data_IF_998577100863
#
_entry.id   IF_998577100863
#
_cell.length_a   1.000
_cell.length_b   1.000
_cell.length_c   1.000
_cell.angle_alpha   90.00
_cell.angle_beta   90.00
_cell.angle_gamma   90.00
#
_symmetry.space_group_name_H-M   'P 1'
#
loop_
_entity.id
_entity.type
_entity.pdbx_description
1 polymer ?
#
# COMPACT_ATOMS: atom_id res chain seq x y z
N UNK A 1 -15.66 -2.71 -17.62
CA UNK A 1 -16.01 -2.57 -15.98
C UNK A 1 -16.66 -1.10 -15.59
N UNK A 2 -17.56 -0.70 -15.34
CA UNK A 2 -18.31 0.35 -14.61
C UNK A 2 -17.30 0.78 -13.37
N UNK A 3 -16.89 1.33 -13.09
CA UNK A 3 -16.42 2.21 -11.88
C UNK A 3 -17.31 2.54 -10.74
N UNK A 4 -17.55 1.79 -9.93
CA UNK A 4 -18.57 2.05 -9.06
C UNK A 4 -17.92 3.35 -8.32
N UNK A 5 -18.46 4.25 -7.91
CA UNK A 5 -18.37 5.19 -7.21
C UNK A 5 -17.48 4.53 -5.94
N UNK A 6 -16.30 4.80 -5.96
CA UNK A 6 -15.94 4.39 -4.16
C UNK A 6 -15.77 5.85 -2.96
N UNK A 7 -16.30 5.72 -2.03
CA UNK A 7 -16.35 6.69 -1.05
C UNK A 7 -15.48 6.85 -0.08
N UNK A 8 -14.26 7.50 0.20
CA UNK A 8 -13.40 7.84 0.74
C UNK A 8 -13.56 8.73 1.85
N UNK A 9 -13.88 8.46 2.95
CA UNK A 9 -13.23 9.25 4.11
C UNK A 9 -12.46 8.95 5.40
N UNK A 10 -11.75 9.45 5.55
CA UNK A 10 -10.74 10.16 6.80
C UNK A 10 -12.29 10.35 7.74
N UNK A 11 -11.70 9.33 8.89
CA UNK A 11 -12.36 8.87 9.54
C UNK A 11 -11.80 10.09 11.07
N UNK A 12 -10.52 9.75 11.01
CA UNK A 12 -9.74 11.18 11.99
C UNK A 12 -8.29 10.99 11.94
N UNK A 13 -7.88 12.05 12.41
CA UNK A 13 -6.31 12.14 12.56
C UNK A 13 -6.99 12.00 14.11
N UNK A 14 -5.64 11.36 14.94
CA UNK A 14 -5.93 11.09 16.33
C UNK A 14 -6.23 11.93 16.90
N UNK A 15 -5.57 13.25 16.63
CA UNK A 15 -5.80 14.80 17.45
C UNK A 15 -6.92 15.66 17.01
N UNK A 16 -7.86 14.89 16.33
CA UNK A 16 -8.75 16.14 15.82
C UNK A 16 -10.24 15.14 15.55
N UNK A 17 -10.95 16.21 16.16
CA UNK A 17 -12.23 15.91 16.61
C UNK A 17 -13.42 16.27 15.40
N UNK A 18 -13.16 16.18 14.55
CA UNK A 18 -14.32 16.44 13.43
C UNK A 18 -14.77 15.60 12.21
N UNK A 19 -15.76 14.89 12.71
CA UNK A 19 -16.63 14.12 11.31
C UNK A 19 -17.61 14.47 10.39
N UNK A 20 -17.90 14.18 9.39
CA UNK A 20 -19.15 14.66 8.52
C UNK A 20 -20.08 13.45 8.87
N UNK A 21 -21.40 14.27 9.39
CA UNK A 21 -22.07 13.19 10.28
C UNK A 21 -23.09 12.22 9.01
N UNK A 22 -23.26 12.59 7.65
CA UNK A 22 -24.56 12.30 6.80
C UNK A 22 -24.48 11.14 6.37
N UNK A 23 -23.39 10.06 6.93
CA UNK A 23 -23.59 8.76 5.68
C UNK A 23 -22.85 7.39 6.39
N UNK A 24 -23.63 7.13 7.49
CA UNK A 24 -23.55 5.77 8.26
C UNK A 24 -24.24 5.34 9.00
N UNK A 25 -25.38 4.70 8.24
CA UNK A 25 -25.82 3.76 9.13
C UNK A 25 -25.39 2.21 8.87
N UNK A 26 -25.24 1.37 10.15
CA UNK A 26 -24.77 0.31 9.91
C UNK A 26 -25.21 -1.05 10.83
N UNK A 27 -25.09 -2.39 10.72
CA UNK A 27 -25.57 -3.00 11.39
C UNK A 27 -24.28 -3.67 12.29
N UNK A 28 -23.66 -3.28 13.56
CA UNK A 28 -22.44 -3.73 13.69
C UNK A 28 -22.53 -4.79 14.82
N UNK A 29 -23.53 -5.91 15.06
CA UNK A 29 -23.26 -6.48 16.43
C UNK A 29 -22.64 -7.52 16.35
N UNK A 30 -22.44 -8.72 15.10
CA UNK A 30 -21.08 -9.53 14.73
C UNK A 30 -20.13 -9.22 15.06
N UNK A 31 -19.89 -7.89 14.21
CA UNK A 31 -18.24 -7.73 13.90
C UNK A 31 -17.44 -6.61 15.22
N UNK A 32 -18.59 -6.06 15.92
CA UNK A 32 -18.03 -5.33 17.25
C UNK A 32 -17.84 -6.44 17.99
N UNK A 33 -18.68 -7.50 18.53
CA UNK A 33 -18.15 -8.31 19.46
C UNK A 33 -17.32 -9.34 18.71
N UNK A 34 -16.67 -9.34 17.79
CA UNK A 34 -15.40 -9.81 17.48
C UNK A 34 -14.17 -9.39 17.92
N UNK A 35 -14.46 -7.83 17.66
CA UNK A 35 -13.34 -6.76 18.08
C UNK A 35 -12.92 -6.98 19.46
N UNK A 36 -13.88 -6.80 20.28
CA UNK A 36 -13.93 -6.69 21.65
C UNK A 36 -13.59 -8.28 21.83
N UNK A 37 -13.81 -9.37 21.39
CA UNK A 37 -13.30 -10.73 22.04
C UNK A 37 -11.56 -10.46 21.01
N UNK A 38 -11.05 -9.80 20.18
CA UNK A 38 -9.49 -9.84 20.53
C UNK A 38 -8.90 -8.97 21.11
N UNK A 39 -9.81 -7.90 21.33
CA UNK A 39 -8.87 -6.79 22.73
C UNK A 39 -9.21 -7.70 23.80
N UNK A 40 -10.09 -8.32 24.09
CA UNK A 40 -10.18 -9.50 25.30
C UNK A 40 -8.97 -10.70 25.29
N UNK A 41 -9.26 -11.10 24.19
CA UNK A 41 -7.96 -12.01 23.92
C UNK A 41 -6.32 -11.69 24.27
N UNK A 42 -6.09 -10.49 23.58
CA UNK A 42 -4.51 -9.98 23.87
C UNK A 42 -4.63 -9.43 24.76
N UNK A 43 -5.41 -8.79 25.92
CA UNK A 43 -5.32 -8.40 27.34
C UNK A 43 -5.55 -9.67 28.20
N UNK A 44 -5.67 -10.67 27.94
CA UNK A 44 -5.28 -11.97 28.44
C UNK A 44 -4.43 -12.56 28.86
N UNK A 45 -4.08 -12.35 27.10
CA UNK A 45 -2.86 -12.71 26.96
C UNK A 45 -1.79 -12.35 27.06
N UNK A 46 -2.05 -10.75 27.41
CA UNK A 46 -0.65 -10.03 27.94
C UNK A 46 -0.66 -10.40 30.05
N UNK A 47 -1.94 -10.02 30.32
CA UNK A 47 -1.79 -11.26 32.08
C UNK A 47 -1.34 -12.15 32.12
N UNK A 48 -0.97 -12.82 30.98
CA UNK A 48 -0.50 -14.38 31.42
C UNK A 48 -2.12 -15.33 31.94
N UNK A 49 -3.05 -14.82 32.11
CA UNK A 49 -3.89 -15.87 32.15
C UNK A 49 -4.73 -16.64 31.22
N UNK A 50 -4.05 -16.75 29.82
CA UNK A 50 -3.41 -17.08 28.96
C UNK A 50 -2.49 -17.64 28.13
N UNK A 51 -1.96 -19.13 27.20
CA UNK A 51 -0.46 -19.14 27.40
C UNK A 51 -0.88 -19.19 25.54
N UNK A 52 0.06 -18.83 24.91
CA UNK A 52 -0.05 -18.95 23.57
C UNK A 52 0.20 -20.49 23.21
N UNK A 53 0.38 -21.63 23.91
CA UNK A 53 0.29 -22.80 23.84
C UNK A 53 -0.82 -23.91 24.13
N UNK A 54 -1.78 -22.77 24.78
CA UNK A 54 -3.20 -23.23 25.47
C UNK A 54 -3.99 -23.69 24.64
N UNK A 55 -4.65 -25.04 24.51
CA UNK A 55 -5.24 -25.63 23.82
C UNK A 55 -6.84 -25.70 23.72
N UNK A 56 -7.61 -25.63 23.41
CA UNK A 56 -9.35 -25.57 23.09
C UNK A 56 -9.57 -26.85 21.78
N UNK A 57 -9.91 -27.77 22.20
CA UNK A 57 -10.41 -29.14 21.94
C UNK A 57 -12.01 -28.72 21.33
N UNK A 58 -12.48 -28.39 20.25
CA UNK A 58 -13.80 -28.28 19.21
C UNK A 58 -14.45 -29.60 19.77
N UNK A 59 -15.67 -28.92 20.60
CA UNK A 59 -16.59 -29.90 21.09
C UNK A 59 -17.48 -30.43 20.09
N UNK A 60 -17.78 -31.87 20.25
CA UNK A 60 -18.96 -32.58 19.06
C UNK A 60 -20.45 -31.58 18.46
N UNK A 61 -20.87 -30.91 19.31
CA UNK A 61 -22.11 -30.10 19.77
C UNK A 61 -21.63 -28.40 19.21
N UNK A 62 -20.50 -28.17 18.82
CA UNK A 62 -20.45 -26.77 18.31
C UNK A 62 -21.37 -26.20 17.72
N UNK A 63 -21.83 -25.26 17.51
CA UNK A 63 -23.27 -24.49 17.02
C UNK A 63 -23.12 -24.31 15.64
N UNK A 64 -24.21 -24.78 15.10
CA UNK A 64 -24.45 -24.31 13.50
C UNK A 64 -24.57 -23.12 13.30
N UNK A 65 -23.31 -22.62 12.58
CA UNK A 65 -23.50 -21.48 12.35
C UNK A 65 -23.88 -21.11 10.54
N UNK A 66 -25.20 -21.25 10.14
CA UNK A 66 -26.08 -21.25 9.48
C UNK A 66 -25.83 -19.49 8.73
N UNK A 67 -25.76 -20.03 7.39
CA UNK A 67 -25.54 -18.05 6.87
C UNK A 67 -24.35 -17.19 7.14
N UNK A 68 -23.61 -17.70 7.86
CA UNK A 68 -22.29 -16.95 8.32
C UNK A 68 -21.04 -17.96 8.15
N UNK A 69 -20.07 -16.85 7.72
CA UNK A 69 -19.09 -17.25 7.58
C UNK A 69 -18.12 -18.41 7.94
N UNK A 70 -17.23 -19.32 7.98
CA UNK A 70 -17.01 -20.21 8.67
C UNK A 70 -15.39 -20.41 8.12
N UNK A 71 -14.30 -20.57 9.15
CA UNK A 71 -13.38 -21.62 8.30
C UNK A 71 -13.53 -22.82 8.56
N UNK A 72 -14.36 -23.67 8.61
CA UNK A 72 -14.24 -24.86 9.11
C UNK A 72 -13.77 -25.84 10.33
N UNK A 73 -13.73 -25.26 11.18
CA UNK A 73 -12.63 -25.83 12.43
C UNK A 73 -13.25 -27.21 12.41
N UNK A 74 -12.92 -28.18 12.80
CA UNK A 74 -13.76 -30.02 12.99
C UNK A 74 -14.01 -29.93 14.10
N UNK A 75 -14.32 -30.74 14.65
CA UNK A 75 -14.94 -31.66 15.65
C UNK A 75 -13.87 -32.35 16.40
N UNK A 76 -13.71 -32.75 17.50
CA UNK A 76 -12.67 -33.28 18.38
C UNK A 76 -11.46 -32.69 18.17
N UNK A 77 -11.24 -32.17 17.21
CA UNK A 77 -9.80 -31.48 16.73
C UNK A 77 -9.22 -30.23 17.81
N UNK A 78 -7.88 -30.27 17.74
CA UNK A 78 -7.41 -29.20 19.38
C UNK A 78 -6.72 -27.94 17.93
N UNK A 79 -7.00 -26.55 19.01
CA UNK A 79 -6.27 -25.75 18.37
C UNK A 79 -5.70 -24.42 19.36
N UNK A 80 -4.60 -24.63 19.34
CA UNK A 80 -4.28 -23.45 20.55
C UNK A 80 -4.98 -21.81 20.08
N UNK A 81 -4.49 -21.56 21.42
CA UNK A 81 -4.92 -20.36 21.42
C UNK A 81 -4.14 -19.09 20.66
N UNK A 82 -3.30 -19.18 20.03
CA UNK A 82 -2.41 -18.37 19.36
C UNK A 82 -3.41 -18.76 17.72
N UNK A 83 -3.70 -19.90 17.20
CA UNK A 83 -3.81 -20.21 16.05
C UNK A 83 -5.34 -19.95 16.11
N UNK A 84 -6.17 -19.96 17.03
CA UNK A 84 -7.98 -19.60 17.06
C UNK A 84 -7.65 -17.74 17.22
N UNK A 85 -6.83 -17.12 17.70
CA UNK A 85 -6.42 -15.87 17.73
C UNK A 85 -6.38 -15.05 16.43
N UNK A 86 -5.58 -16.07 15.56
CA UNK A 86 -4.86 -15.44 14.37
C UNK A 86 -5.85 -15.73 13.41
N UNK A 87 -6.84 -16.67 13.54
CA UNK A 87 -7.86 -17.64 12.17
C UNK A 87 -8.68 -16.39 12.85
N UNK A 88 -9.73 -15.97 14.06
CA UNK A 88 -10.50 -15.21 14.13
C UNK A 88 -10.03 -13.59 13.73
N UNK A 89 -8.64 -13.21 13.57
CA UNK A 89 -7.89 -11.95 12.82
C UNK A 89 -8.11 -12.11 11.68
N UNK A 90 -7.72 -13.17 10.78
CA UNK A 90 -7.36 -12.97 9.38
C UNK A 90 -8.96 -13.53 8.88
N UNK A 91 -9.69 -14.34 9.50
CA UNK A 91 -10.68 -14.31 8.23
C UNK A 91 -12.42 -14.33 9.04
N UNK A 92 -12.21 -13.52 11.01
CA UNK A 92 -13.74 -13.31 10.98
C UNK A 92 -14.40 -14.27 11.00
N UNK A 93 -14.09 -15.52 11.17
CA UNK A 93 -15.02 -16.29 11.22
C UNK A 93 -15.95 -17.05 12.38
N UNK A 94 -17.50 -17.19 12.21
CA UNK A 94 -17.83 -17.36 12.89
C UNK A 94 -17.80 -18.35 13.96
N UNK A 95 -17.39 -19.56 13.89
CA UNK A 95 -16.97 -21.08 14.04
C UNK A 95 -15.80 -20.35 15.01
N UNK A 96 -14.32 -20.05 14.80
CA UNK A 96 -13.32 -19.52 15.40
C UNK A 96 -13.65 -18.47 16.22
N UNK A 97 -14.64 -17.64 16.14
CA UNK A 97 -14.86 -16.29 17.23
C UNK A 97 -16.04 -17.40 18.57
N UNK A 98 -16.78 -18.67 18.21
CA UNK A 98 -17.44 -18.92 18.98
C UNK A 98 -16.42 -20.14 20.05
N UNK A 99 -15.66 -20.53 19.27
CA UNK A 99 -14.46 -21.44 19.93
C UNK A 99 -13.00 -20.94 20.67
N UNK A 100 -12.92 -19.45 20.09
CA UNK A 100 -12.19 -18.50 20.94
C UNK A 100 -13.04 -17.97 22.18
N UNK A 101 -14.19 -17.32 22.25
CA UNK A 101 -15.09 -17.51 23.30
C UNK A 101 -15.37 -18.01 24.10
N UNK A 102 -15.47 -19.47 23.67
CA UNK A 102 -15.93 -20.93 24.66
C UNK A 102 -13.99 -20.81 25.75
N UNK A 103 -13.11 -21.06 25.03
CA UNK A 103 -11.72 -20.76 25.44
C UNK A 103 -11.36 -20.31 26.38
N UNK A 104 -12.21 -18.53 26.43
CA UNK A 104 -11.40 -17.55 26.97
C UNK A 104 -12.55 -17.23 28.30
N UNK A 105 -13.91 -17.50 27.94
CA UNK A 105 -14.85 -17.00 28.92
C UNK A 105 -15.78 -18.52 29.04
N UNK A 106 -15.96 -19.78 28.93
CA UNK A 106 -16.65 -20.68 29.30
C UNK A 106 -17.93 -20.93 28.92
N UNK A 107 -18.49 -19.94 28.68
CA UNK A 107 -19.95 -20.11 27.97
C UNK A 107 -20.73 -19.01 27.42
N UNK A 108 -21.48 -19.21 26.48
CA UNK A 108 -21.28 -18.02 25.40
C UNK A 108 -22.83 -16.82 26.35
N UNK A 109 -22.65 -17.29 28.19
CA UNK A 109 -23.59 -16.35 28.59
C UNK A 109 -22.82 -15.23 29.24
N UNK A 110 -21.35 -16.11 29.77
CA UNK A 110 -20.15 -15.32 30.57
C UNK A 110 -19.45 -14.44 29.26
N UNK A 111 -19.35 -14.75 27.94
CA UNK A 111 -18.61 -14.29 26.68
C UNK A 111 -19.73 -12.82 26.10
N UNK A 112 -21.06 -12.78 26.64
CA UNK A 112 -22.36 -12.06 26.57
C UNK A 112 -21.98 -11.07 27.47
N UNK A 113 -21.92 -11.19 28.96
CA UNK A 113 -21.17 -10.57 29.81
C UNK A 113 -20.29 -9.79 29.45
N UNK A 114 -19.25 -10.49 29.21
CA UNK A 114 -17.98 -10.11 29.17
C UNK A 114 -18.23 -8.75 28.11
N UNK A 115 -18.54 -8.61 26.69
CA UNK A 115 -18.68 -8.20 25.81
C UNK A 115 -19.49 -6.92 26.58
N UNK A 116 -20.47 -7.52 26.50
CA UNK A 116 -21.04 -6.38 27.38
C UNK A 116 -20.38 -4.87 28.51
N UNK A 117 -20.02 -5.53 28.77
CA UNK A 117 -18.93 -4.80 30.09
C UNK A 117 -18.03 -4.39 29.42
N UNK A 118 -17.68 -4.56 28.15
CA UNK A 118 -15.89 -4.09 27.32
C UNK A 118 -16.85 -3.24 26.71
N UNK A 119 -18.11 -3.44 25.73
CA UNK A 119 -18.09 -2.44 25.31
C UNK A 119 -18.86 -1.60 25.64
N UNK A 120 -19.59 -1.22 27.32
CA UNK A 120 -19.71 -0.40 28.03
C UNK A 120 -18.37 0.77 28.55
N UNK A 121 -17.41 -0.03 28.60
CA UNK A 121 -15.92 1.03 29.00
C UNK A 121 -15.65 1.71 27.65
N UNK A 122 -16.10 0.92 25.95
CA UNK A 122 -15.54 2.49 24.93
C UNK A 122 -16.84 2.87 24.96
N UNK A 123 -17.70 2.73 25.84
CA UNK A 123 -19.39 3.88 25.08
C UNK A 123 -20.12 2.97 23.83
N UNK A 124 -19.32 1.73 23.36
CA UNK A 124 -20.61 1.15 22.47
C UNK A 124 -21.45 0.46 22.73
N UNK A 125 -22.17 0.45 21.82
CA UNK A 125 -23.68 -0.58 22.05
C UNK A 125 -23.43 -1.08 21.39
N UNK A 126 -24.36 -2.84 22.15
CA UNK A 126 -23.97 -4.15 21.11
C UNK A 126 -26.03 -3.58 20.57
N UNK A 127 -26.26 -2.83 20.12
CA UNK A 127 -27.63 -2.47 19.55
C UNK A 127 -27.22 -2.00 18.34
N UNK A 128 -28.03 -2.43 16.73
CA UNK A 128 -28.31 -2.11 15.58
C UNK A 128 -28.08 -1.09 14.91
N UNK A 129 -28.30 -0.40 15.53
CA UNK A 129 -27.84 1.06 14.87
C UNK A 129 -26.44 1.83 15.20
N UNK A 130 -25.40 2.07 14.41
CA UNK A 130 -24.37 2.75 14.06
C UNK A 130 -24.53 4.42 14.10
N UNK A 131 -24.50 5.02 15.32
CA UNK A 131 -23.95 6.48 15.19
C UNK A 131 -22.69 6.74 14.79
N UNK A 132 -22.36 8.07 14.62
CA UNK A 132 -21.41 8.71 14.70
C UNK A 132 -20.30 8.40 15.89
N UNK A 133 -21.37 8.68 17.29
CA UNK A 133 -20.46 8.27 18.80
C UNK A 133 -20.20 7.33 18.56
N UNK A 134 -20.81 5.62 18.09
CA UNK A 134 -19.94 4.57 17.93
C UNK A 134 -19.08 4.78 17.12
N UNK A 135 -18.76 5.08 16.38
CA UNK A 135 -17.96 5.19 14.94
C UNK A 135 -16.19 5.51 15.97
N UNK A 136 -16.57 6.77 16.47
CA UNK A 136 -15.79 7.18 17.63
C UNK A 136 -15.09 6.43 18.58
N UNK A 137 -15.91 5.67 19.47
CA UNK A 137 -15.86 4.49 20.34
C UNK A 137 -14.83 3.47 19.80
N UNK A 138 -15.96 3.06 18.54
CA UNK A 138 -15.25 2.07 17.61
C UNK A 138 -13.82 2.00 17.44
N UNK A 139 -13.30 3.03 16.68
CA UNK A 139 -12.06 3.87 16.83
C UNK A 139 -11.14 3.99 18.15
N UNK A 140 -11.75 4.19 19.08
CA UNK A 140 -10.78 4.28 20.23
C UNK A 140 -10.26 2.52 21.08
N UNK A 141 -11.72 1.25 20.76
CA UNK A 141 -11.49 0.24 20.80
C UNK A 141 -10.02 -0.50 19.67
N UNK A 142 -9.92 -0.27 18.64
CA UNK A 142 -9.88 -0.71 17.33
C UNK A 142 -7.94 0.00 17.97
N UNK A 143 -7.69 1.41 18.57
CA UNK A 143 -6.44 2.03 18.59
C UNK A 143 -5.92 1.25 20.37
N UNK A 144 -6.90 0.98 20.84
CA UNK A 144 -6.18 -0.31 21.91
C UNK A 144 -5.97 -1.00 21.39
N UNK A 145 -6.31 -2.19 21.00
CA UNK A 145 -5.96 -3.50 19.86
C UNK A 145 -4.37 -3.22 19.54
N UNK A 146 -4.43 -1.99 18.85
CA UNK A 146 -3.10 -1.49 17.95
C UNK A 146 -2.04 -1.18 19.06
N UNK A 147 -2.09 -0.58 20.01
CA UNK A 147 -1.37 -0.35 21.12
C UNK A 147 -0.81 -1.11 22.29
N UNK A 148 -1.42 -2.64 22.26
CA UNK A 148 -0.57 -3.70 22.47
C UNK A 148 1.09 -3.83 22.01
N UNK A 149 2.08 -4.47 23.05
CA UNK A 149 3.42 -3.84 22.91
C UNK A 149 3.86 -5.18 21.47
N UNK A 150 5.07 -4.44 21.31
CA UNK A 150 5.16 -5.16 19.35
C UNK A 150 5.28 -6.67 19.33
N UNK A 151 6.11 -7.60 20.54
CA UNK A 151 6.06 -8.58 20.63
C UNK A 151 5.07 -9.77 20.52
N UNK A 152 4.00 -9.15 21.15
CA UNK A 152 2.10 -9.41 21.19
C UNK A 152 1.63 -9.45 20.16
N UNK A 153 2.52 -8.00 19.33
CA UNK A 153 1.32 -7.81 17.77
C UNK A 153 1.89 -8.70 16.62
N UNK A 154 3.37 -9.00 16.76
CA UNK A 154 4.62 -9.97 15.73
C UNK A 154 3.75 -11.58 15.85
N UNK A 155 3.65 -11.95 17.01
CA UNK A 155 2.88 -13.22 17.38
C UNK A 155 1.54 -13.29 16.77
N UNK A 156 0.70 -12.68 16.79
CA UNK A 156 -0.68 -12.61 16.11
C UNK A 156 -1.19 -12.26 15.13
N UNK A 157 -0.60 -10.94 14.66
CA UNK A 157 -0.79 -10.32 13.43
C UNK A 157 0.37 -11.02 12.60
N UNK A 158 0.29 -12.36 12.11
CA UNK A 158 0.98 -12.71 10.55
C UNK A 158 0.82 -11.96 9.79
N UNK A 159 2.03 -12.38 8.53
CA UNK A 159 1.33 -12.16 6.91
C UNK A 159 0.67 -13.13 6.08
N UNK A 160 1.13 -14.33 6.72
CA UNK A 160 -0.02 -15.87 6.12
C UNK A 160 -0.33 -16.56 6.58
N UNK A 161 -1.65 -16.90 6.24
CA UNK A 161 -2.49 -17.86 7.47
C UNK A 161 -2.44 -19.21 6.69
N UNK A 162 -1.78 -20.20 7.09
CA UNK A 162 -2.29 -21.41 6.43
C UNK A 162 -3.19 -22.61 6.93
N UNK A 163 -3.91 -23.15 6.58
CA UNK A 163 -5.13 -23.82 7.23
C UNK A 163 -5.40 -24.85 6.33
N UNK A 164 -5.51 -26.51 6.72
CA UNK A 164 -6.29 -27.04 5.82
C UNK A 164 -5.48 -27.19 4.25
N UNK A 165 -4.52 -26.94 3.74
CA UNK A 165 -3.90 -26.56 2.77
C UNK A 165 -4.01 -25.11 1.58
N UNK A 166 -5.18 -24.71 2.33
CA UNK A 166 -5.22 -23.36 2.18
C UNK A 166 -4.39 -22.38 2.52
N UNK A 167 -3.63 -21.52 2.03
CA UNK A 167 -3.13 -19.93 2.21
C UNK A 167 -4.17 -19.07 2.01
N UNK A 168 -4.50 -18.36 3.63
CA UNK A 168 -5.43 -17.51 3.45
C UNK A 168 -4.64 -15.52 3.85
N UNK A 169 -4.13 -15.29 2.50
CA UNK A 169 -3.35 -13.89 2.67
C UNK A 169 -4.07 -12.68 3.41
N UNK A 170 -4.04 -12.01 4.13
CA UNK A 170 -4.14 -11.36 4.98
C UNK A 170 -5.29 -10.27 3.78
N UNK A 171 -6.69 -9.89 4.43
CA UNK A 171 -7.67 -8.87 3.65
C UNK A 171 -6.82 -7.77 2.95
N UNK A 172 -5.56 -7.50 3.19
CA UNK A 172 -5.37 -6.25 2.15
C UNK A 172 -3.81 -6.85 1.82
N UNK A 173 -3.39 -6.52 0.71
CA UNK A 173 -1.75 -6.27 0.70
C UNK A 173 -0.91 -5.21 1.17
N UNK A 174 -1.44 -4.61 2.12
CA UNK A 174 -1.28 -3.23 2.51
C UNK A 174 -0.70 -3.99 3.94
N UNK A 175 -1.01 -5.09 4.70
CA UNK A 175 -0.94 -5.30 5.54
C UNK A 175 0.93 -5.52 5.65
N UNK A 176 1.68 -5.17 7.07
CA UNK A 176 3.19 -5.31 6.86
C UNK A 176 4.27 -4.30 6.67
N UNK A 177 3.13 -3.19 5.55
CA UNK A 177 3.80 -1.91 5.59
C UNK A 177 3.65 -0.89 6.04
N UNK A 178 3.41 -0.63 7.35
CA UNK A 178 2.72 0.32 7.93
C UNK A 178 1.51 0.71 7.79
N UNK A 179 0.81 -0.43 7.38
CA UNK A 179 -0.49 -0.45 7.75
C UNK A 179 -0.68 -1.49 8.67
N UNK A 180 -1.06 -1.38 9.76
CA UNK A 180 -0.88 -2.39 11.00
C UNK A 180 -2.21 -3.45 11.21
N UNK A 181 -3.88 -2.54 10.39
CA UNK A 181 -4.59 -4.04 9.73
C UNK A 181 -5.40 -3.63 8.89
N UNK A 182 -6.17 -4.17 8.25
CA UNK A 182 -7.45 -3.86 8.06
C UNK A 182 -8.61 -4.99 8.39
N UNK A 183 -9.35 -4.41 9.60
CA UNK A 183 -10.57 -5.04 9.88
C UNK A 183 -11.84 -4.85 8.92
N UNK A 184 -12.29 -5.59 8.31
CA UNK A 184 -13.46 -6.15 7.80
C UNK A 184 -14.61 -5.96 8.39
N UNK A 185 -15.54 -5.15 8.45
CA UNK A 185 -16.88 -5.00 8.43
C UNK A 185 -18.00 -5.73 7.44
N UNK A 186 -19.35 -6.14 7.81
CA UNK A 186 -19.77 -6.91 7.06
C UNK A 186 -21.13 -6.09 7.03
N UNK A 187 -22.08 -5.62 6.24
CA UNK A 187 -23.60 -5.30 6.32
C UNK A 187 -24.06 -6.17 4.67
N UNK A 188 -25.31 -6.63 5.09
CA UNK A 188 -25.98 -7.16 4.06
C UNK A 188 -26.10 -6.12 2.63
N UNK A 189 -25.26 -5.08 2.99
CA UNK A 189 -25.25 -4.24 1.38
C UNK A 189 -24.11 -3.80 1.15
N UNK A 190 -23.00 -3.88 2.02
CA UNK A 190 -21.51 -2.89 1.94
C UNK A 190 -20.95 -3.58 2.65
N UNK A 191 -19.52 -3.61 1.86
CA UNK A 191 -18.12 -3.95 2.75
C UNK A 191 -17.40 -2.95 3.19
N UNK A 192 -16.91 -2.89 4.81
CA UNK A 192 -16.26 -1.39 5.30
C UNK A 192 -14.59 -2.58 5.77
N UNK A 193 -13.78 -1.69 4.93
CA UNK A 193 -12.74 -1.80 5.67
C UNK A 193 -12.26 -0.72 6.51
N UNK A 194 -11.62 -0.64 7.53
CA UNK A 194 -10.47 0.01 8.67
C UNK A 194 -9.13 -0.60 8.35
N UNK A 195 -8.83 0.77 8.03
CA UNK A 195 -7.34 0.61 7.88
C UNK A 195 -6.34 1.90 8.56
N UNK A 196 -5.65 1.06 9.49
CA UNK A 196 -5.01 2.28 11.28
C UNK A 196 -3.07 2.39 9.74
N UNK A 197 -3.15 3.33 9.77
CA UNK A 197 -1.42 3.96 9.28
C UNK A 197 -1.00 4.41 10.51
N UNK A 198 0.20 3.56 10.32
CA UNK A 198 1.29 3.25 11.94
C UNK A 198 1.62 5.43 11.93
N UNK A 199 2.53 5.56 10.55
CA UNK A 199 3.26 6.43 10.39
C UNK A 199 2.90 7.84 10.85
N UNK A 200 0.94 7.73 10.72
CA UNK A 200 0.84 9.46 10.95
C UNK A 200 -0.52 8.95 11.80
N UNK A 201 -0.52 7.60 12.94
CA UNK A 201 -1.70 7.44 13.61
C UNK A 201 -3.01 7.61 13.17
N UNK A 202 -3.20 7.53 11.52
CA UNK A 202 -4.51 7.96 11.35
C UNK A 202 -5.42 6.94 10.82
N UNK A 203 -6.39 6.64 11.13
CA UNK A 203 -7.45 5.55 10.88
C UNK A 203 -7.93 6.01 9.22
N UNK A 204 -8.07 5.42 8.53
CA UNK A 204 -8.61 5.55 6.84
C UNK A 204 -9.70 4.28 6.88
N UNK A 205 -10.92 4.59 6.74
CA UNK A 205 -12.35 4.11 6.39
C UNK A 205 -12.34 3.85 4.99
N UNK A 206 -12.58 2.77 4.15
CA UNK A 206 -13.01 2.48 2.89
C UNK A 206 -14.38 1.89 2.73
N UNK A 207 -15.90 2.42 1.94
CA UNK A 207 -16.83 1.49 1.87
C UNK A 207 -17.30 1.04 0.39
N UNK A 208 -17.73 0.00 0.23
CA UNK A 208 -17.44 -0.63 -1.01
C UNK A 208 -19.08 -0.65 -0.99
N UNK A 209 -19.43 -0.82 -2.24
CA UNK A 209 -21.12 -1.09 -2.73
C UNK A 209 -21.21 -2.46 -2.87
N UNK A 210 -20.36 -3.16 -3.35
CA UNK A 210 -20.70 -4.06 -4.16
C UNK A 210 -19.36 -5.03 -3.54
N UNK A 211 -19.34 -6.88 -3.97
CA UNK A 211 -18.71 -7.53 -3.72
C UNK A 211 -16.74 -7.21 -4.07
N UNK A 212 -16.33 -6.31 -3.60
CA UNK A 212 -14.95 -6.34 -4.13
C UNK A 212 -14.37 -7.09 -3.01
N UNK A 213 -14.10 -8.65 -4.15
CA UNK A 213 -13.22 -9.28 -3.71
C UNK A 213 -11.48 -9.40 -3.43
N UNK A 214 -10.59 -8.42 -3.81
CA UNK A 214 -9.71 -8.12 -4.38
C UNK A 214 -9.33 -6.97 -2.99
N UNK A 215 -7.87 -7.07 -2.25
CA UNK A 215 -7.43 -6.26 -1.58
C UNK A 215 -6.62 -5.02 -2.08
N UNK A 216 -5.85 -5.75 -3.48
CA UNK A 216 -5.50 -4.35 -5.03
C UNK A 216 -6.12 -3.08 -5.02
N UNK A 217 -7.50 -3.30 -4.84
CA UNK A 217 -8.64 -2.00 -5.00
C UNK A 217 -8.58 -0.82 -3.96
N UNK A 218 -7.83 -1.64 -2.82
CA UNK A 218 -7.61 -0.74 -2.07
C UNK A 218 -6.37 0.04 -1.64
N UNK A 219 -5.58 -0.36 -2.73
CA UNK A 219 -3.91 0.58 -2.55
C UNK A 219 -4.60 1.81 -3.43
N UNK A 220 -5.23 2.20 -4.09
CA UNK A 220 -5.57 3.69 -4.82
C UNK A 220 -5.81 4.45 -3.88
N UNK A 221 -6.50 3.97 -2.42
CA UNK A 221 -6.84 4.53 -1.60
C UNK A 221 -6.14 4.88 -0.36
N UNK A 222 -5.17 3.62 0.24
CA UNK A 222 -4.18 4.33 0.99
C UNK A 222 -3.39 5.11 0.62
N UNK A 223 -2.52 5.76 -1.09
CA UNK A 223 -2.16 6.59 -1.47
C UNK A 223 -2.93 7.88 -1.06
N UNK A 224 -4.18 7.65 -0.82
CA UNK A 224 -5.29 9.31 -0.35
C UNK A 224 -4.70 10.05 0.79
N UNK A 225 -4.36 9.18 1.73
CA UNK A 225 -4.03 9.46 3.25
C UNK A 225 -2.83 10.24 3.28
N UNK A 226 -1.69 9.78 2.03
CA UNK A 226 -0.47 9.82 2.73
C UNK A 226 -0.26 11.49 1.64
N UNK A 227 -1.19 11.86 0.78
CA UNK A 227 -1.08 13.05 0.07
C UNK A 227 -1.15 14.05 0.66
N UNK A 228 -1.16 14.21 1.57
CA UNK A 228 -1.37 15.59 2.52
C UNK A 228 -0.05 16.77 2.79
N UNK A 229 1.57 15.62 2.22
CA UNK A 229 2.77 16.75 2.85
C UNK A 229 3.73 15.88 1.64
N UNK A 230 2.88 16.33 0.28
CA UNK A 230 3.64 16.30 -1.03
C UNK A 230 4.82 17.55 -1.17
N UNK A 231 6.03 18.21 -1.29
CA UNK A 231 6.48 19.28 -1.31
C UNK A 231 7.19 19.24 -3.18
N UNK A 232 6.53 20.07 -3.31
CA UNK A 232 7.38 20.05 -4.81
C UNK A 232 9.28 20.72 -4.78
N UNK A 233 9.40 19.84 -5.71
CA UNK A 233 10.95 20.13 -6.46
C UNK A 233 10.63 21.38 -7.29
N UNK A 234 11.50 22.47 -6.92
CA UNK A 234 11.61 23.48 -7.35
C UNK A 234 12.74 23.97 -9.09
N UNK A 235 12.32 23.67 -9.71
CA UNK A 235 12.63 23.99 -11.21
C UNK A 235 13.10 25.51 -11.86
N UNK A 236 14.05 25.26 -12.47
CA UNK A 236 13.86 26.73 -13.36
C UNK A 236 13.82 26.52 -15.00
N UNK A 237 13.22 27.21 -15.76
CA UNK A 237 13.51 27.27 -17.29
C UNK A 237 12.88 28.72 -17.55
N UNK A 238 14.60 29.48 -17.28
CA UNK A 238 14.74 30.98 -17.74
C UNK A 238 14.19 31.25 -19.32
N UNK A 239 14.66 30.45 -19.90
CA UNK A 239 14.26 30.18 -21.39
C UNK A 239 12.63 30.63 -21.75
N UNK A 240 11.82 30.28 -20.32
CA UNK A 240 10.31 29.65 -21.12
C UNK A 240 9.87 28.78 -21.39
N UNK A 241 10.99 27.65 -21.69
CA UNK A 241 10.94 26.46 -23.21
C UNK A 241 11.08 25.24 -21.59
N UNK A 242 9.72 24.01 -22.62
CA UNK A 242 9.73 23.15 -21.42
C UNK A 242 9.53 21.98 -22.36
N UNK A 243 10.83 21.03 -22.61
CA UNK A 243 11.05 20.00 -23.66
C UNK A 243 10.37 18.81 -22.89
N UNK A 244 9.47 18.25 -23.27
CA UNK A 244 8.99 16.63 -22.77
C UNK A 244 9.68 15.70 -23.62
N UNK A 245 10.50 14.76 -23.33
CA UNK A 245 10.87 13.96 -24.17
C UNK A 245 9.69 12.49 -23.92
N UNK A 246 10.21 11.35 -24.92
CA UNK A 246 9.37 10.15 -24.43
C UNK A 246 10.58 9.36 -23.78
N UNK A 247 9.96 8.01 -23.89
CA UNK A 247 10.96 7.44 -23.29
C UNK A 247 12.39 6.85 -23.33
N UNK A 248 13.09 6.96 -22.73
CA UNK A 248 14.66 7.09 -22.95
C UNK A 248 15.48 5.70 -22.19
N UNK A 249 16.00 5.00 -22.96
CA UNK A 249 16.59 3.79 -23.02
C UNK A 249 17.72 3.74 -24.14
N UNK A 250 19.34 3.39 -24.06
CA UNK A 250 19.93 3.08 -25.12
C UNK A 250 20.01 1.78 -25.48
N UNK A 251 19.42 0.62 -24.79
CA UNK A 251 18.74 -0.69 -25.31
C UNK A 251 19.90 -1.40 -25.12
N UNK A 252 20.96 -1.56 -24.15
CA UNK A 252 21.96 -2.15 -23.87
C UNK A 252 22.05 -3.17 -23.80
N UNK A 253 20.51 -4.59 -23.54
CA UNK A 253 20.48 -5.57 -23.47
C UNK A 253 20.19 -6.01 -24.91
N UNK A 254 19.68 -5.24 -25.80
CA UNK A 254 19.70 -5.55 -27.47
C UNK A 254 20.94 -5.83 -28.04
N UNK A 255 21.78 -4.33 -27.10
CA UNK A 255 23.39 -4.74 -27.70
C UNK A 255 24.42 -5.91 -27.47
N UNK A 256 23.94 -6.04 -25.73
CA UNK A 256 24.91 -7.20 -25.76
C UNK A 256 24.13 -8.87 -26.38
N UNK A 257 22.71 -8.50 -26.75
CA UNK A 257 21.92 -9.72 -27.64
C UNK A 257 22.49 -9.70 -29.01
N UNK A 258 22.68 -8.86 -29.71
CA UNK A 258 23.81 -8.72 -30.72
C UNK A 258 24.70 -9.15 -30.70
N UNK A 259 25.56 -8.93 -29.97
CA UNK A 259 26.98 -9.13 -29.75
C UNK A 259 26.81 -10.40 -29.32
N UNK A 260 26.31 -11.01 -28.74
CA UNK A 260 26.25 -12.44 -28.45
C UNK A 260 26.12 -13.18 -30.05
N UNK A 261 25.32 -12.71 -30.62
CA UNK A 261 25.05 -13.47 -32.41
C UNK A 261 26.23 -12.46 -33.01
N UNK A 262 27.23 -12.35 -33.13
CA UNK A 262 28.53 -11.63 -33.57
C UNK A 262 27.46 -10.08 -34.44
N UNK A 263 26.36 -9.66 -34.13
CA UNK A 263 26.41 -8.51 -34.66
C UNK A 263 26.80 -7.05 -34.27
N UNK A 264 27.04 -6.37 -35.07
CA UNK A 264 26.76 -4.91 -34.61
C UNK A 264 25.88 -3.85 -34.76
N UNK A 265 25.61 -2.90 -33.46
CA UNK A 265 24.38 -2.17 -33.49
C UNK A 265 25.10 -0.45 -33.63
N UNK A 266 24.16 0.02 -33.55
CA UNK A 266 24.47 1.52 -33.82
C UNK A 266 25.42 1.82 -32.28
N UNK A 267 25.01 1.72 -31.20
CA UNK A 267 25.61 1.66 -29.52
C UNK A 267 26.90 1.29 -29.23
N UNK A 268 26.85 0.67 -30.10
CA UNK A 268 28.32 -0.40 -30.29
C UNK A 268 29.37 0.28 -31.43
N UNK A 269 28.59 0.85 -32.15
CA UNK A 269 29.27 1.69 -33.41
C UNK A 269 29.25 3.19 -33.31
N UNK A 270 28.76 3.68 -32.96
CA UNK A 270 28.52 5.30 -32.85
C UNK A 270 28.44 5.97 -30.87
N UNK A 271 28.15 5.22 -30.15
CA UNK A 271 28.09 5.07 -28.55
C UNK A 271 26.87 6.24 -28.35
N UNK A 272 26.62 6.32 -27.02
CA UNK A 272 25.36 7.27 -26.18
C UNK A 272 24.78 8.32 -27.04
N UNK A 273 26.16 9.16 -27.58
CA UNK A 273 25.61 10.62 -27.75
C UNK A 273 25.10 10.52 -29.48
N UNK A 274 25.14 9.28 -29.88
CA UNK A 274 24.66 9.05 -31.33
C UNK A 274 23.74 9.10 -31.13
N UNK A 275 22.39 8.84 -30.54
CA UNK A 275 20.77 8.38 -30.14
C UNK A 275 20.69 9.72 -30.03
N UNK A 276 21.19 10.86 -29.76
CA UNK A 276 20.34 11.98 -29.54
C UNK A 276 21.33 13.27 -30.15
N UNK A 277 21.81 12.74 -31.45
CA UNK A 277 22.44 13.67 -32.68
C UNK A 277 21.71 14.56 -32.62
N UNK A 278 20.52 14.23 -33.39
CA UNK A 278 19.31 14.87 -34.56
C UNK A 278 18.44 15.97 -33.38
N UNK A 279 18.39 15.83 -31.93
CA UNK A 279 17.67 16.24 -30.90
C UNK A 279 18.06 17.30 -30.68
N UNK A 280 19.61 17.32 -30.11
CA UNK A 280 20.38 18.16 -29.21
C UNK A 280 20.41 19.60 -29.93
N UNK A 281 20.03 19.81 -30.42
CA UNK A 281 20.31 21.43 -31.04
C UNK A 281 18.87 21.75 -30.63
N UNK A 282 17.83 21.26 -30.47
CA UNK A 282 16.46 21.54 -29.91
C UNK A 282 16.81 21.60 -28.21
N UNK A 283 17.26 20.91 -27.63
CA UNK A 283 17.47 21.09 -26.33
C UNK A 283 18.65 22.02 -25.75
N UNK A 284 17.79 23.13 -24.90
CA UNK A 284 18.72 24.61 -24.63
C UNK A 284 19.29 24.09 -23.35
N UNK A 285 20.18 24.42 -23.23
CA UNK A 285 20.86 24.50 -21.40
C UNK A 285 20.50 25.53 -20.26
N UNK A 286 19.04 26.56 -21.12
CA UNK A 286 18.48 26.72 -19.97
C UNK A 286 16.64 26.57 -20.27
N UNK A 287 16.61 25.46 -20.49
CA UNK A 287 15.33 24.97 -20.70
C UNK A 287 15.34 24.06 -19.70
N UNK A 288 13.63 23.68 -19.46
CA UNK A 288 13.60 22.64 -18.09
C UNK A 288 13.32 20.88 -19.50
N UNK A 289 14.12 20.39 -19.45
CA UNK A 289 14.71 19.25 -20.28
C UNK A 289 14.14 18.61 -19.63
N UNK A 290 13.14 17.21 -19.99
CA UNK A 290 12.27 15.98 -19.12
C UNK A 290 12.58 15.30 -19.89
N UNK A 291 13.29 13.89 -19.38
CA UNK A 291 12.56 12.57 -20.26
C UNK A 291 11.95 11.54 -19.46
N UNK A 292 11.12 10.50 -19.68
CA UNK A 292 11.10 9.38 -19.28
C UNK A 292 12.41 8.33 -19.21
N UNK A 293 12.49 8.04 -18.30
CA UNK A 293 13.72 7.56 -18.06
C UNK A 293 13.32 5.62 -17.86
N UNK A 294 13.35 5.27 -18.61
CA UNK A 294 12.55 3.96 -18.84
C UNK A 294 14.14 2.87 -18.61
N UNK A 295 14.59 2.88 -17.63
CA UNK A 295 15.71 1.68 -17.07
C UNK A 295 15.79 2.17 -16.13
N UNK A 296 16.92 0.95 -15.30
CA UNK A 296 16.92 1.69 -14.04
C UNK A 296 18.96 0.97 -14.40
N UNK A 297 19.72 1.38 -13.22
CA UNK A 297 21.00 1.44 -12.75
C UNK A 297 20.59 0.40 -12.05
N UNK A 298 22.04 -0.28 -12.15
CA UNK A 298 22.26 -1.94 -11.23
C UNK A 298 23.57 -1.88 -10.87
N UNK A 299 24.44 -2.28 -9.56
CA UNK A 299 25.99 -3.21 -9.76
C UNK A 299 25.46 -4.66 -9.35
N UNK A 300 24.33 -5.22 -9.53
CA UNK A 300 23.96 -6.36 -9.63
C UNK A 300 23.74 -6.94 -11.10
N UNK A 301 24.49 -8.17 -11.28
CA UNK A 301 24.41 -8.67 -12.32
C UNK A 301 23.16 -10.18 -13.08
N UNK A 302 21.90 -10.22 -11.55
CA UNK A 302 20.64 -10.82 -11.69
C UNK A 302 19.46 -9.95 -11.71
N UNK A 303 18.67 -9.80 -12.50
CA UNK A 303 17.34 -9.30 -11.61
C UNK A 303 16.72 -10.22 -11.16
N UNK A 304 16.10 -10.27 -10.00
CA UNK A 304 14.76 -10.76 -9.00
C UNK A 304 13.95 -10.89 -9.68
N UNK A 305 13.97 -10.17 -11.13
CA UNK A 305 12.31 -10.62 -11.88
C UNK A 305 12.67 -11.00 -12.88
N UNK A 306 13.90 -11.65 -13.21
CA UNK A 306 14.19 -12.07 -14.29
C UNK A 306 13.62 -13.64 -14.94
N UNK A 307 13.00 -14.24 -14.07
CA UNK A 307 11.90 -14.99 -14.50
C UNK A 307 10.60 -14.99 -14.41
N UNK A 308 10.52 -13.36 -14.23
CA UNK A 308 8.55 -13.39 -14.24
C UNK A 308 8.47 -12.11 -15.01
N UNK A 309 9.67 -11.49 -15.75
CA UNK A 309 9.42 -10.40 -16.54
C UNK A 309 10.27 -10.45 -18.00
N UNK A 310 9.80 -10.23 -18.87
CA UNK A 310 10.08 -10.90 -20.18
C UNK A 310 11.55 -10.30 -20.71
N UNK A 311 11.28 -8.56 -20.16
CA UNK A 311 12.33 -7.60 -20.52
C UNK A 311 12.82 -6.79 -19.34
N UNK A 312 14.38 -7.08 -18.81
CA UNK A 312 14.28 -6.21 -17.74
C UNK A 312 15.64 -5.20 -18.47
N UNK A 313 15.28 -4.19 -17.99
CA UNK A 313 16.11 -2.79 -18.71
C UNK A 313 17.37 -2.50 -17.84
N UNK A 314 18.34 -2.80 -17.75
CA UNK A 314 19.92 -2.45 -17.02
C UNK A 314 20.53 -1.33 -18.20
N UNK A 315 20.35 -0.27 -17.62
CA UNK A 315 21.40 0.83 -18.18
C UNK A 315 22.67 1.06 -17.77
N UNK A 316 23.65 1.34 -18.47
CA UNK A 316 24.76 2.33 -17.92
C UNK A 316 24.92 3.49 -17.37
N UNK A 317 25.22 3.35 -16.40
CA UNK A 317 25.29 4.26 -15.36
C UNK A 317 25.74 5.81 -16.01
N UNK A 318 27.47 5.32 -15.64
CA UNK A 318 28.23 6.30 -16.64
C UNK A 318 27.80 6.87 -17.69
N UNK A 319 28.03 6.10 -18.49
CA UNK A 319 27.57 7.05 -19.97
C UNK A 319 26.35 7.02 -20.46
N UNK A 320 25.51 6.55 -19.62
CA UNK A 320 23.93 7.54 -19.71
C UNK A 320 24.17 8.33 -19.07
N UNK A 321 24.41 9.06 -18.09
CA UNK A 321 24.59 10.49 -17.25
C UNK A 321 25.72 11.13 -18.11
N UNK A 322 26.64 11.00 -18.61
CA UNK A 322 27.69 11.25 -20.17
C UNK A 322 26.49 12.21 -20.98
N UNK A 323 25.84 10.99 -21.10
CA UNK A 323 24.80 11.23 -22.54
C UNK A 323 23.95 12.71 -21.97
N UNK A 324 23.24 12.15 -21.13
CA UNK A 324 22.03 12.83 -20.37
C UNK A 324 22.38 14.28 -20.68
N UNK A 325 24.43 14.55 -19.63
CA UNK A 325 24.82 16.15 -19.95
C UNK A 325 25.02 16.45 -21.03
N UNK A 326 25.65 15.69 -21.90
CA UNK A 326 25.70 16.34 -23.38
C UNK A 326 24.71 16.88 -24.17
N UNK A 327 23.45 16.77 -23.55
CA UNK A 327 22.13 17.19 -24.43
C UNK A 327 21.72 18.13 -23.18
N UNK A 328 22.23 18.47 -21.95
CA UNK A 328 21.18 19.65 -21.19
C UNK A 328 20.37 18.89 -20.60
N UNK A 329 20.12 17.71 -20.41
CA UNK A 329 18.99 16.88 -19.83
C UNK A 329 19.31 16.14 -18.13
N UNK A 330 18.38 17.33 -18.20
CA UNK A 330 18.65 17.69 -15.92
C UNK A 330 17.39 16.89 -15.62
N UNK A 331 16.61 17.03 -16.18
CA UNK A 331 15.38 16.33 -15.22
C UNK A 331 14.91 14.99 -16.11
N UNK A 332 14.86 14.00 -15.35
CA UNK A 332 13.76 12.95 -15.34
C UNK A 332 12.34 12.35 -14.81
N UNK A 333 11.74 11.74 -15.33
CA UNK A 333 10.36 11.37 -14.63
C UNK A 333 10.80 9.45 -15.00
N UNK A 334 10.38 9.13 -13.61
CA UNK A 334 11.14 7.49 -13.23
C UNK A 334 9.34 6.40 -13.11
N UNK A 335 8.54 7.22 -13.11
CA UNK A 335 7.18 6.45 -12.74
C UNK A 335 7.05 5.52 -14.16
N UNK A 336 7.68 4.32 -13.95
CA UNK A 336 8.15 3.44 -15.38
C UNK A 336 7.60 1.96 -14.78
N UNK A 337 7.72 0.90 -16.08
CA UNK A 337 7.61 -0.65 -15.96
C UNK A 337 8.45 -0.88 -15.40
N UNK A 338 9.83 -0.23 -15.61
CA UNK A 338 11.21 -0.14 -15.60
C UNK A 338 12.33 -0.17 -14.52
N UNK A 339 12.08 0.57 -13.75
CA UNK A 339 12.95 0.94 -12.37
C UNK A 339 13.06 0.44 -11.57
N UNK A 340 12.03 -0.92 -10.97
CA UNK A 340 12.44 -1.97 -10.55
C UNK A 340 12.55 -3.27 -10.98
N UNK A 341 13.25 -3.26 -12.25
CA UNK A 341 13.68 -4.37 -12.87
C UNK A 341 14.85 -5.12 -12.00
N UNK A 342 15.26 -4.80 -10.98
CA UNK A 342 16.47 -4.96 -10.17
C UNK A 342 16.34 -4.90 -8.96
N UNK A 343 15.03 -4.72 -8.55
CA UNK A 343 14.87 -4.12 -6.73
C UNK A 343 14.68 -3.04 -6.63
N UNK A 344 14.40 -2.82 -5.24
CA UNK A 344 14.75 -1.94 -4.12
C UNK A 344 16.55 -1.26 -4.34
N UNK A 345 17.17 -2.26 -4.36
CA UNK A 345 18.45 -1.64 -4.27
C UNK A 345 19.22 -1.34 -5.59
N UNK A 346 18.74 -1.84 -6.80
CA UNK A 346 18.71 -1.21 -8.06
C UNK A 346 17.99 0.17 -8.44
N UNK A 347 16.63 0.72 -7.86
CA UNK A 347 16.05 1.24 -7.59
C UNK A 347 16.45 2.38 -6.71
N UNK A 348 17.23 2.29 -5.28
CA UNK A 348 18.06 3.41 -4.47
C UNK A 348 19.53 3.45 -5.08
N UNK A 349 20.13 2.77 -6.20
CA UNK A 349 21.01 2.86 -6.59
C UNK A 349 21.19 3.91 -8.04
N UNK A 350 19.95 3.82 -8.69
CA UNK A 350 19.53 4.86 -9.79
C UNK A 350 19.59 6.14 -9.27
N UNK A 351 18.36 6.06 -8.01
CA UNK A 351 18.70 7.64 -7.11
C UNK A 351 19.61 8.16 -7.08
N UNK A 352 20.77 7.53 -6.34
CA UNK A 352 21.99 7.80 -5.82
C UNK A 352 22.67 8.55 -7.12
N UNK A 353 22.54 7.22 -8.11
CA UNK A 353 23.60 8.37 -8.94
C UNK A 353 23.40 9.38 -10.10
N UNK A 354 21.14 9.77 -10.12
CA UNK A 354 20.86 10.58 -10.50
C UNK A 354 21.06 11.87 -9.45
N UNK A 355 21.30 12.07 -7.89
CA UNK A 355 21.56 13.55 -7.07
C UNK A 355 23.04 13.25 -7.30
N UNK A 356 23.57 12.23 -7.34
CA UNK A 356 25.65 12.61 -7.98
C UNK A 356 25.83 13.05 -8.96
N UNK A 357 24.80 12.96 -10.10
CA UNK A 357 25.19 13.51 -11.47
C UNK A 357 24.10 15.43 -11.30
N UNK A 358 23.71 15.69 -10.42
CA UNK A 358 22.99 16.58 -10.53
C UNK A 358 21.60 16.71 -11.43
N UNK A 359 20.64 14.67 -11.71
CA UNK A 359 19.75 14.65 -12.16
C UNK A 359 18.54 15.32 -11.50
N UNK A 360 17.90 15.88 -11.16
CA UNK A 360 16.22 15.86 -10.76
C UNK A 360 15.68 15.05 -11.16
N UNK A 361 14.94 14.41 -10.65
CA UNK A 361 13.31 13.69 -10.89
C UNK A 361 12.01 13.79 -10.15
N UNK A 362 11.68 12.78 -10.66
CA UNK A 362 10.10 13.01 -10.11
C UNK A 362 9.27 11.43 -10.51
N UNK A 363 8.51 10.85 -9.52
CA UNK A 363 7.83 10.00 -10.08
C UNK A 363 8.35 8.09 -9.13
N UNK A 364 9.57 8.81 -8.61
CA UNK A 364 9.83 7.71 -7.90
C UNK A 364 10.63 7.71 -6.55
N UNK A 365 10.51 7.26 -5.33
CA UNK A 365 11.47 7.28 -4.51
C UNK A 365 11.42 6.40 -3.45
N UNK A 366 12.26 6.73 -2.21
CA UNK A 366 13.17 5.57 -1.14
C UNK A 366 11.52 5.47 0.05
N UNK A 367 10.75 6.33 -0.31
CA UNK A 367 9.16 5.65 0.03
C UNK A 367 8.74 6.79 -0.44
N UNK A 368 6.71 6.55 -0.22
CA UNK A 368 5.62 6.92 -0.91
C UNK A 368 6.09 8.66 -1.18
N UNK A 369 5.82 9.26 -0.03
CA UNK A 369 5.98 10.76 -0.56
C UNK A 369 7.13 10.99 -1.44
N UNK A 370 8.68 10.53 -1.12
CA UNK A 370 9.62 11.20 -2.74
C UNK A 370 9.00 10.38 -3.55
N UNK A 371 8.36 9.04 -3.52
CA UNK A 371 7.94 9.04 -5.06
C UNK A 371 6.63 10.23 -5.69
N UNK A 372 5.86 10.72 -4.81
CA UNK A 372 5.10 11.89 -5.38
C UNK A 372 5.47 13.21 -5.48
N UNK A 373 6.27 13.37 -5.02
CA UNK A 373 7.11 14.37 -5.48
C UNK A 373 6.92 14.87 -6.89
N UNK A 374 6.86 16.08 -6.91
CA UNK A 374 6.59 16.90 -8.36
C UNK A 374 7.55 18.09 -8.66
N UNK A 375 7.77 18.14 -9.59
CA UNK A 375 8.21 19.44 -10.33
C UNK A 375 7.39 20.93 -10.56
N UNK A 376 7.76 21.97 -9.73
CA UNK A 376 7.17 23.38 -9.41
C UNK A 376 8.43 24.24 -10.56
N UNK A 377 7.70 24.64 -11.18
CA UNK A 377 8.36 25.61 -11.49
C UNK A 377 7.57 27.14 -12.43
N UNK A 378 7.79 28.34 -12.08
CA UNK A 378 7.14 29.93 -12.27
C UNK A 378 7.54 30.43 -13.56
N UNK A 379 6.71 30.79 -14.44
CA UNK A 379 7.39 31.99 -15.18
C UNK A 379 6.02 32.79 -15.64
N UNK A 380 6.67 33.81 -15.96
CA UNK A 380 5.71 34.98 -16.31
C UNK A 380 4.58 35.65 -15.20
N UNK A 381 4.66 35.01 -13.97
CA UNK A 381 3.76 34.87 -12.96
C UNK A 381 2.74 33.94 -12.89
N UNK A 382 2.96 33.08 -13.66
CA UNK A 382 2.33 31.89 -13.40
C UNK A 382 3.02 30.44 -13.25
N UNK A 383 2.14 30.18 -12.15
CA UNK A 383 2.83 28.69 -11.30
C UNK A 383 2.31 27.36 -12.36
N UNK A 384 3.39 26.71 -12.65
CA UNK A 384 3.16 25.39 -13.46
C UNK A 384 3.81 23.86 -12.44
N UNK A 385 2.76 22.79 -12.60
CA UNK A 385 3.66 21.94 -12.13
C UNK A 385 3.67 20.31 -12.91
N UNK A 386 4.65 19.53 -12.89
CA UNK A 386 4.64 18.68 -13.73
C UNK A 386 4.91 17.27 -12.64
N UNK A 387 3.44 16.40 -12.93
CA UNK A 387 3.86 15.26 -12.18
C UNK A 387 3.71 13.87 -12.89
N UNK A 388 4.61 13.22 -12.33
CA UNK A 388 4.50 11.85 -13.01
C UNK A 388 3.91 10.79 -12.34
N UNK A 389 3.55 9.85 -12.98
CA UNK A 389 2.76 8.50 -11.67
C UNK A 389 2.80 7.72 -13.10
N UNK A 390 2.61 5.90 -12.84
CA UNK A 390 2.62 5.14 -13.45
C UNK A 390 0.74 4.50 -13.01
N UNK A 391 0.10 4.60 -13.90
CA UNK A 391 -1.11 3.86 -13.77
C UNK A 391 -0.82 2.40 -13.35
N UNK A 392 -1.88 1.89 -12.38
CA UNK A 392 -2.11 0.97 -11.32
C UNK A 392 -2.19 0.05 -12.35
N UNK A 393 -1.67 -1.26 -12.13
CA UNK A 393 -2.08 -2.06 -12.73
C UNK A 393 -1.71 -3.52 -11.67
N UNK A 394 -2.67 -4.48 -11.55
CA UNK A 394 -2.48 -5.47 -10.65
C UNK A 394 -1.33 -6.17 -10.34
N UNK A 395 -0.82 -6.75 -11.72
CA UNK A 395 0.44 -7.35 -11.78
C UNK A 395 1.71 -6.19 -11.65
N UNK A 396 2.00 -5.35 -11.50
CA UNK A 396 2.42 -4.34 -11.17
C UNK A 396 3.05 -4.13 -10.20
N UNK A 397 1.66 -4.45 -9.33
CA UNK A 397 1.66 -4.38 -7.68
C UNK A 397 2.01 -5.68 -7.35
N UNK A 398 1.03 -6.84 -7.72
CA UNK A 398 1.35 -8.08 -7.31
C UNK A 398 2.11 -9.17 -7.35
N UNK A 399 3.02 -9.18 -8.61
CA UNK A 399 4.00 -10.06 -9.08
C UNK A 399 5.37 -9.18 -9.17
N UNK A 400 5.32 -7.68 -9.41
CA UNK A 400 6.37 -6.93 -9.38
C UNK A 400 7.18 -5.65 -8.32
N UNK A 401 5.95 -6.03 -7.70
CA UNK A 401 6.12 -4.66 -6.22
C UNK A 401 6.66 -3.43 -6.92
N UNK A 402 6.10 -2.88 -7.86
CA UNK A 402 6.78 -1.39 -8.31
C UNK A 402 6.49 0.22 -7.68
N UNK A 403 5.14 -0.50 -6.91
CA UNK A 403 4.91 1.18 -6.31
C UNK A 403 5.46 1.32 -5.32
N UNK A 404 5.50 2.35 -4.62
CA UNK A 404 5.99 3.27 -3.63
C UNK A 404 4.86 3.53 -2.52
N UNK A 405 4.62 2.59 -1.26
CA UNK A 405 3.92 2.32 -0.21
C UNK A 405 4.51 2.59 1.60
N UNK A 406 4.11 3.35 1.68
CA UNK A 406 4.47 4.06 3.40
C UNK A 406 6.12 4.13 3.09
N UNK A 407 6.78 3.48 3.93
CA UNK A 407 8.18 3.88 3.86
C UNK A 407 8.66 2.77 2.58
N UNK A 408 8.45 2.57 1.78
CA UNK A 408 8.22 1.31 0.92
C UNK A 408 9.31 2.32 -0.61
N UNK A 409 10.28 1.81 -1.41
CA UNK A 409 10.59 2.48 -2.37
C UNK A 409 9.77 1.85 -3.19
N UNK A 410 9.78 2.54 -4.26
CA UNK A 410 8.86 2.68 -5.79
C UNK A 410 8.80 3.37 -6.37
N UNK A 411 8.11 3.49 -7.93
CA UNK A 411 7.14 4.48 -8.27
C UNK A 411 5.94 4.91 -7.77
N UNK A 412 5.60 6.32 -8.01
CA UNK A 412 4.48 6.48 -8.29
C UNK A 412 3.09 6.35 -8.91
N UNK A 413 1.89 5.86 -8.07
CA UNK A 413 0.79 4.98 -9.09
C UNK A 413 0.18 6.18 -9.29
N UNK A 414 -0.47 6.49 -10.61
CA UNK A 414 -1.50 7.45 -11.49
C UNK A 414 -2.81 6.86 -11.02
N UNK A 415 -3.09 7.37 -9.76
CA UNK A 415 -4.28 7.03 -9.18
C UNK A 415 -5.28 7.92 -9.09
N UNK A 416 -6.50 7.68 -8.33
CA UNK A 416 -7.09 9.33 -8.06
C UNK A 416 -6.57 10.06 -7.17
N UNK A 417 -5.61 9.64 -6.23
CA UNK A 417 -4.88 10.32 -5.64
C UNK A 417 -3.86 11.48 -6.38
N UNK A 418 -3.17 10.89 -6.93
CA UNK A 418 -2.39 11.65 -7.90
C UNK A 418 -3.33 12.42 -8.91
N UNK A 419 -4.13 12.06 -9.36
CA UNK A 419 -5.37 13.23 -9.75
C UNK A 419 -6.12 14.23 -8.81
N UNK A 420 -6.31 13.72 -7.76
CA UNK A 420 -6.88 15.12 -6.76
C UNK A 420 -5.63 16.21 -6.31
N UNK A 421 -4.42 15.57 -6.55
CA UNK A 421 -3.36 16.25 -5.45
C UNK A 421 -3.33 17.61 -7.08
N UNK A 422 -3.46 17.21 -8.30
CA UNK A 422 -3.39 17.91 -9.62
C UNK A 422 -4.52 18.83 -9.35
N UNK A 423 -5.80 18.45 -9.29
CA UNK A 423 -6.95 19.42 -8.80
C UNK A 423 -6.97 20.59 -7.88
N UNK A 424 -6.13 20.10 -6.31
CA UNK A 424 -5.63 20.77 -5.54
C UNK A 424 -4.56 21.80 -6.22
N UNK A 425 -3.87 21.81 -6.51
CA UNK A 425 -2.90 22.18 -7.18
C UNK A 425 -3.57 23.87 -8.34
N UNK A 426 -4.29 23.03 -9.14
CA UNK A 426 -5.06 23.81 -9.73
C UNK A 426 -6.26 24.99 -9.64
N UNK A 427 -6.55 24.83 -8.12
CA UNK A 427 -7.63 25.47 -7.57
C UNK A 427 -6.38 26.58 -6.37
N UNK A 428 -5.31 26.63 -6.37
CA UNK A 428 -4.31 27.14 -5.89
C UNK A 428 -3.78 27.95 -6.65
#
# INVERSE_FOLDING_TARGET
>A
MKYQPVEIKLLAHIDTTSFDEALWQFEFDDDISKLLLIDYALEQFQQKNVQAQDVYVVPQNMSKHIGQQKLGLKTSESYTFTELLQFLIFTQAADVKDALSKMLCGTNEQASLIFSKRAATYNLTLKNEATQNQLKHLFLLIRKIYSYPNDIKELFFIKELNFQGKSYLPHTPLMGQHVVEVLYLTNSFRKIYLTFFEENQTIGFFSFLDDIQRAEHLIPYYHCFQAQTIRPKVCSAPSGIINILGDTYFGEIYTEKRKARGQIDALQQYGYDYSFKKIKAFLGEHDLNIANFEAVFSLENQSPLGHKKPFILKADAEQTLAAFKNIHLNHVALANNHLKDYGDRGLTYTLQQLDQANISYIGAGVNQKDAHNYFELSFENKRYAIFNGYWHRDTAYLDYDFYALGHKSGVACLNGVLLEQIGRYRLT
#
